data_IF_851435018016
#
_entry.id   IF_851435018016
#
_cell.length_a   1.000
_cell.length_b   1.000
_cell.length_c   1.000
_cell.angle_alpha   90.00
_cell.angle_beta   90.00
_cell.angle_gamma   90.00
#
_symmetry.space_group_name_H-M   'P 1'
#
loop_
_entity.id
_entity.type
_entity.pdbx_description
1 polymer ?
#
# COMPACT_ATOMS: atom_id res chain seq x y z
N UNK A 1 -31.66 18.90 -1.75
CA UNK A 1 -30.71 18.71 -1.05
C UNK A 1 -30.11 17.46 -0.61
N UNK A 2 -28.90 17.00 -0.76
CA UNK A 2 -28.27 15.79 -0.40
C UNK A 2 -27.63 16.03 1.11
N UNK A 3 -28.25 15.28 2.27
CA UNK A 3 -27.80 15.51 3.63
C UNK A 3 -26.47 14.69 3.37
N UNK A 4 -25.93 15.41 4.32
CA UNK A 4 -23.99 14.40 4.39
C UNK A 4 -24.71 14.13 5.19
N UNK A 5 -24.62 12.51 5.61
CA UNK A 5 -24.76 11.28 6.45
C UNK A 5 -24.11 11.27 7.72
N UNK A 6 -22.48 11.62 7.24
CA UNK A 6 -21.26 11.53 8.11
C UNK A 6 -20.02 12.34 7.26
N UNK A 7 -19.86 13.41 8.73
CA UNK A 7 -18.79 14.23 8.25
C UNK A 7 -17.26 13.33 7.88
N UNK A 8 -16.62 13.65 6.69
CA UNK A 8 -15.46 12.84 6.19
C UNK A 8 -14.60 13.34 7.26
N UNK A 9 -13.72 12.65 8.32
CA UNK A 9 -12.46 13.32 8.55
C UNK A 9 -11.55 12.68 7.61
N UNK A 10 -11.13 13.59 6.61
CA UNK A 10 -10.09 13.04 5.25
C UNK A 10 -8.89 13.34 6.09
N UNK A 11 -7.86 12.16 6.10
CA UNK A 11 -6.43 12.58 6.34
C UNK A 11 -6.17 12.71 5.05
N UNK A 12 -5.25 14.05 4.85
CA UNK A 12 -4.55 14.23 4.11
C UNK A 12 -3.09 14.05 4.24
N UNK A 13 -2.27 13.86 2.68
CA UNK A 13 -1.15 13.70 3.02
C UNK A 13 -0.49 14.71 1.90
N UNK A 14 1.02 15.27 2.62
CA UNK A 14 1.11 16.36 1.97
C UNK A 14 2.79 17.11 2.40
N UNK A 15 3.13 18.02 1.93
CA UNK A 15 4.50 18.60 2.42
C UNK A 15 4.14 19.84 3.08
N UNK A 16 5.28 19.84 4.08
CA UNK A 16 5.37 21.72 4.38
C UNK A 16 6.49 22.25 3.81
N UNK A 17 5.84 23.24 3.91
CA UNK A 17 6.22 24.60 2.72
C UNK A 17 6.73 25.55 3.74
N UNK A 18 7.45 27.05 3.19
CA UNK A 18 7.62 28.00 3.59
C UNK A 18 7.41 29.19 2.75
N UNK A 19 7.10 30.01 3.82
CA UNK A 19 6.85 31.55 3.06
C UNK A 19 6.80 32.89 3.70
N UNK A 20 7.84 33.97 3.85
CA UNK A 20 8.03 34.54 4.66
C UNK A 20 8.22 34.36 5.96
N UNK A 21 9.04 33.56 6.49
CA UNK A 21 9.53 32.58 7.72
C UNK A 21 8.32 31.86 8.47
N UNK A 22 6.89 31.93 7.90
CA UNK A 22 5.77 31.13 7.83
C UNK A 22 5.85 29.97 7.34
N UNK A 23 5.42 28.82 8.24
CA UNK A 23 5.12 27.35 7.50
C UNK A 23 3.92 27.11 7.24
N UNK A 24 3.66 26.17 6.27
CA UNK A 24 2.28 25.84 5.83
C UNK A 24 2.16 24.39 5.35
N UNK A 25 1.05 23.87 5.00
CA UNK A 25 1.11 22.55 4.60
C UNK A 25 0.29 22.31 3.20
N UNK A 26 1.22 21.87 2.53
CA UNK A 26 0.91 21.76 1.04
C UNK A 26 0.18 20.33 0.43
N UNK A 27 -0.99 20.64 0.78
CA UNK A 27 -1.97 19.14 0.44
C UNK A 27 -1.33 18.16 -1.56
N UNK A 28 -1.09 17.09 -1.15
CA UNK A 28 -0.56 16.14 -2.21
C UNK A 28 -1.60 16.19 -3.71
N UNK A 29 -3.13 16.39 -3.11
CA UNK A 29 -4.16 15.58 -4.06
C UNK A 29 -5.31 17.29 -3.72
N UNK A 30 -4.88 18.37 -2.98
CA UNK A 30 -6.26 19.59 -3.30
C UNK A 30 -4.95 20.75 -4.05
N UNK A 31 -5.57 21.77 -4.03
CA UNK A 31 -5.03 22.88 -4.67
C UNK A 31 -3.61 22.97 -4.35
N UNK A 32 -2.98 23.42 -4.99
CA UNK A 32 -1.38 24.25 -5.08
C UNK A 32 -1.60 25.68 -4.26
N UNK A 33 -2.46 25.30 -3.33
CA UNK A 33 -2.24 27.03 -1.84
C UNK A 33 -1.86 26.16 -1.30
N UNK A 34 -1.06 26.62 -0.69
CA UNK A 34 -0.77 25.98 0.69
C UNK A 34 -1.88 26.65 2.24
N UNK A 35 -1.91 26.27 3.19
CA UNK A 35 -2.93 25.62 3.79
C UNK A 35 -2.22 26.43 5.37
N UNK A 36 -2.96 26.89 6.23
CA UNK A 36 -2.25 27.10 7.32
C UNK A 36 -2.18 26.67 8.48
N UNK A 37 -0.80 26.36 9.13
CA UNK A 37 -1.03 25.29 10.16
C UNK A 37 -1.31 25.74 11.70
N UNK A 38 -2.08 25.21 12.13
CA UNK A 38 -2.55 25.16 13.38
C UNK A 38 -1.59 24.53 14.51
N UNK A 39 -1.29 25.24 15.75
CA UNK A 39 -0.29 24.84 16.60
C UNK A 39 -0.07 23.48 16.43
N UNK A 40 0.59 22.76 16.13
CA UNK A 40 0.72 20.77 15.92
C UNK A 40 1.80 20.83 17.48
N UNK A 41 1.84 19.58 18.61
CA UNK A 41 2.80 19.26 19.06
C UNK A 41 3.74 18.34 18.11
N UNK A 42 3.14 18.14 17.06
CA UNK A 42 4.22 17.21 16.13
C UNK A 42 5.30 18.02 16.10
N UNK A 43 6.72 17.62 15.90
CA UNK A 43 7.74 18.37 15.51
C UNK A 43 7.83 18.43 13.98
N UNK A 44 7.96 19.24 13.58
CA UNK A 44 8.08 18.93 11.30
C UNK A 44 9.53 20.02 11.22
N UNK A 45 10.03 20.11 10.00
CA UNK A 45 10.48 21.02 9.35
C UNK A 45 10.00 21.01 7.77
N UNK A 46 10.08 22.25 7.32
CA UNK A 46 10.18 22.85 6.28
C UNK A 46 10.62 21.63 4.80
N UNK A 47 9.81 20.87 4.09
CA UNK A 47 10.28 19.73 3.19
C UNK A 47 9.65 18.49 3.77
N UNK A 48 9.37 18.38 4.99
CA UNK A 48 9.35 17.24 5.65
C UNK A 48 7.58 16.77 4.64
N UNK A 49 7.62 15.12 4.45
CA UNK A 49 6.09 14.76 4.01
C UNK A 49 5.01 14.50 5.27
N UNK A 50 4.63 15.19 5.36
CA UNK A 50 3.36 14.66 7.14
C UNK A 50 2.19 14.24 6.56
N UNK A 51 1.29 13.68 7.34
CA UNK A 51 -0.33 13.84 7.67
C UNK A 51 -1.17 14.73 8.64
N UNK A 52 -1.62 15.23 7.65
CA UNK A 52 -2.51 16.18 8.22
C UNK A 52 -4.03 15.98 8.16
N UNK A 53 -5.32 16.77 9.12
CA UNK A 53 -6.39 16.62 9.07
C UNK A 53 -6.65 18.23 8.85
N UNK A 54 -7.84 18.55 8.43
CA UNK A 54 -8.55 19.92 8.00
C UNK A 54 -8.96 20.67 9.60
N UNK A 55 -8.61 20.87 10.22
CA UNK A 55 -9.43 21.12 11.19
C UNK A 55 -10.50 22.64 11.26
N UNK A 56 -10.46 22.98 10.38
CA UNK A 56 -11.18 24.58 10.26
C UNK A 56 -11.27 24.67 8.46
N UNK A 57 -12.75 24.59 8.44
CA UNK A 57 -12.96 24.42 6.75
C UNK A 57 -13.43 26.11 6.95
N UNK A 58 -12.59 27.00 5.72
CA UNK A 58 -13.07 28.31 5.00
C UNK A 58 -14.05 28.36 3.87
N UNK A 59 -14.23 29.52 3.29
CA UNK A 59 -15.12 29.77 2.03
C UNK A 59 -14.12 29.38 0.83
N UNK A 60 -12.77 30.02 1.33
CA UNK A 60 -12.07 29.78 0.00
C UNK A 60 -10.53 28.93 0.54
N UNK A 61 -10.15 28.00 -0.16
CA UNK A 61 -9.13 27.37 0.19
C UNK A 61 -8.08 27.77 0.93
N UNK A 62 -7.35 29.05 0.96
CA UNK A 62 -6.61 29.85 1.50
C UNK A 62 -6.87 30.23 3.35
N UNK A 63 -8.42 29.58 3.71
CA UNK A 63 -8.77 30.11 4.42
C UNK A 63 -9.15 28.64 5.36
N UNK A 64 -8.48 27.83 4.70
CA UNK A 64 -8.40 26.09 5.75
C UNK A 64 -7.06 26.43 6.89
N UNK A 65 -7.63 25.85 7.73
CA UNK A 65 -6.82 25.57 8.78
C UNK A 65 -6.20 23.83 8.77
N UNK A 66 -4.83 23.75 8.79
CA UNK A 66 -4.70 22.16 8.93
C UNK A 66 -4.05 22.16 10.40
N UNK A 67 -4.41 20.38 11.01
CA UNK A 67 -3.44 20.53 12.36
C UNK A 67 -2.71 19.17 11.18
N UNK A 68 -1.27 19.00 11.79
CA UNK A 68 -0.35 17.97 11.65
C UNK A 68 -0.56 17.30 12.61
N UNK A 69 -0.89 15.75 12.07
CA UNK A 69 -1.15 14.43 13.11
C UNK A 69 0.27 13.64 13.32
N UNK A 70 1.01 13.31 11.75
CA UNK A 70 2.23 12.61 12.04
C UNK A 70 2.98 13.16 10.68
N UNK A 71 4.24 13.48 10.80
CA UNK A 71 5.42 13.31 9.80
C UNK A 71 6.43 11.96 9.78
N UNK A 72 6.66 11.56 8.23
CA UNK A 72 7.17 10.80 7.75
C UNK A 72 8.52 11.00 7.39
N UNK A 73 8.97 12.11 7.71
CA UNK A 73 10.50 12.83 7.04
C UNK A 73 10.18 13.16 6.20
N UNK A 74 11.37 13.53 6.08
CA UNK A 74 11.96 13.89 4.22
C UNK A 74 10.92 13.89 3.19
N UNK A 75 10.70 14.72 2.39
CA UNK A 75 9.88 14.69 1.40
C UNK A 75 10.73 14.05 0.56
N UNK A 76 11.94 14.15 0.46
CA UNK A 76 13.34 14.22 -0.45
C UNK A 76 13.58 12.39 -0.49
N UNK A 77 12.94 11.57 0.09
CA UNK A 77 13.11 10.55 0.79
C UNK A 77 11.70 9.09 -0.03
N UNK A 78 12.35 8.85 -0.74
CA UNK A 78 11.48 7.73 -1.38
C UNK A 78 10.66 6.60 -0.30
N UNK A 79 11.00 6.47 1.17
CA UNK A 79 10.84 5.38 1.96
C UNK A 79 9.67 6.32 2.57
N UNK A 80 9.47 7.85 3.29
CA UNK A 80 9.11 8.58 3.46
C UNK A 80 7.61 8.97 2.70
N UNK A 81 7.95 8.89 1.45
CA UNK A 81 6.71 9.08 0.48
C UNK A 81 6.19 7.94 0.13
N UNK A 82 6.28 6.87 -0.05
CA UNK A 82 5.81 5.33 0.20
C UNK A 82 4.90 5.11 1.47
N UNK A 83 5.58 5.91 2.53
CA UNK A 83 4.83 5.37 4.03
C UNK A 83 3.53 6.00 4.03
N UNK A 84 3.89 7.58 3.46
CA UNK A 84 2.55 8.41 3.24
C UNK A 84 1.19 7.94 2.28
N UNK A 85 1.59 7.34 1.32
CA UNK A 85 0.86 6.84 0.46
C UNK A 85 0.05 5.61 0.86
N UNK A 86 1.14 4.28 1.74
CA UNK A 86 -0.17 3.45 2.48
C UNK A 86 -0.81 4.15 3.56
N UNK A 87 -0.59 5.07 4.66
CA UNK A 87 -1.26 5.14 5.86
C UNK A 87 -2.47 6.19 5.19
N UNK A 88 -2.42 7.15 3.62
CA UNK A 88 -3.41 8.10 3.35
C UNK A 88 -4.60 7.11 2.56
N UNK A 89 -4.27 6.09 2.37
CA UNK A 89 -5.07 4.16 2.06
C UNK A 89 -5.63 3.68 2.44
N UNK A 90 -5.26 3.63 3.87
CA UNK A 90 -5.09 2.90 5.09
C UNK A 90 -4.45 2.05 5.02
N UNK A 91 -3.92 1.59 4.45
CA UNK A 91 -2.71 0.18 4.38
C UNK A 91 -1.84 0.56 5.33
N UNK A 92 -2.16 -0.58 6.17
CA UNK A 92 -1.09 -0.90 7.45
C UNK A 92 0.28 -2.00 6.97
N UNK A 93 1.73 -1.50 7.39
CA UNK A 93 3.08 -1.79 6.81
C UNK A 93 2.73 -3.14 7.22
N UNK A 94 2.59 -3.80 8.39
CA UNK A 94 2.55 -5.14 9.28
C UNK A 94 0.92 -5.70 8.95
N UNK A 95 1.07 -6.59 9.14
CA UNK A 95 -0.08 -7.62 9.14
C UNK A 95 -0.37 -7.77 10.53
N UNK A 96 -1.84 -7.80 11.00
CA UNK A 96 -2.12 -7.42 12.64
C UNK A 96 -1.66 -8.95 13.24
N UNK A 97 -1.06 -8.56 14.65
CA UNK A 97 -1.02 -9.99 15.05
C UNK A 97 -1.65 -11.35 15.25
N UNK A 98 -2.85 -11.27 15.14
CA UNK A 98 -3.80 -12.46 14.63
C UNK A 98 -3.29 -13.20 13.76
N UNK A 99 -3.66 -12.39 12.35
CA UNK A 99 -3.01 -13.20 11.27
C UNK A 99 -1.42 -13.45 10.90
N UNK A 100 -0.38 -12.85 12.02
CA UNK A 100 0.85 -13.11 12.26
C UNK A 100 1.06 -14.56 12.75
N UNK A 101 -0.03 -14.77 14.08
CA UNK A 101 0.49 -16.10 15.08
C UNK A 101 -0.27 -17.15 13.66
N UNK A 102 -1.25 -16.93 12.98
CA UNK A 102 -2.19 -17.95 11.76
C UNK A 102 -1.25 -18.51 10.98
N UNK A 103 -0.31 -17.50 10.37
CA UNK A 103 0.63 -18.17 9.62
C UNK A 103 1.85 -18.65 10.00
N UNK A 104 2.42 -18.30 11.70
CA UNK A 104 3.26 -18.59 11.93
C UNK A 104 2.08 -20.59 12.27
N UNK A 105 1.46 -20.16 12.65
CA UNK A 105 0.80 -22.03 12.96
C UNK A 105 0.39 -22.86 11.46
N UNK A 106 0.63 -22.33 10.50
CA UNK A 106 0.17 -23.10 9.69
C UNK A 106 1.84 -23.05 9.07
N UNK A 107 2.45 -22.45 8.82
CA UNK A 107 4.29 -22.72 8.68
C UNK A 107 4.44 -24.28 9.43
N UNK A 108 4.10 -24.25 11.18
CA UNK A 108 4.68 -25.39 12.03
C UNK A 108 3.52 -26.16 11.88
N UNK A 109 2.49 -26.16 11.00
CA UNK A 109 2.08 -27.71 10.70
C UNK A 109 2.62 -28.25 9.57
N UNK A 110 2.96 -27.12 8.42
CA UNK A 110 3.20 -28.00 7.26
C UNK A 110 1.94 -28.46 6.27
N UNK A 111 2.69 -29.31 5.18
CA UNK A 111 1.50 -29.75 4.51
C UNK A 111 1.16 -31.57 4.67
N UNK A 112 0.14 -31.49 5.07
CA UNK A 112 -0.43 -32.91 5.72
C UNK A 112 -0.49 -33.68 4.55
N UNK A 113 -0.51 -35.21 4.98
CA UNK A 113 -0.69 -36.38 3.92
C UNK A 113 -2.51 -35.81 3.24
N UNK A 114 -3.16 -35.88 3.81
CA UNK A 114 -4.40 -35.76 3.88
C UNK A 114 -4.63 -34.58 2.66
N UNK A 115 -3.61 -33.24 2.42
CA UNK A 115 -3.01 -32.23 1.32
C UNK A 115 -3.39 -32.89 0.11
N UNK A 116 -3.04 -34.31 0.23
CA UNK A 116 -2.88 -34.60 -0.87
C UNK A 116 -3.54 -35.72 -1.98
N UNK A 117 -4.51 -35.86 -0.71
CA UNK A 117 -5.69 -36.98 -1.29
C UNK A 117 -6.19 -37.30 -2.48
N UNK A 118 -7.02 -36.04 -2.63
CA UNK A 118 -7.61 -35.97 -3.96
C UNK A 118 -6.46 -35.13 -5.12
N UNK A 119 -5.38 -35.19 -4.97
CA UNK A 119 -4.85 -34.14 -5.96
C UNK A 119 -3.84 -35.31 -7.09
N UNK A 120 -4.13 -35.20 -8.16
CA UNK A 120 -3.04 -36.00 -9.24
C UNK A 120 -1.84 -36.07 -9.12
N UNK A 121 -0.64 -37.13 -8.80
CA UNK A 121 0.54 -36.50 -8.76
C UNK A 121 1.39 -36.68 -9.76
N UNK A 122 1.49 -35.32 -10.32
CA UNK A 122 2.37 -35.14 -11.73
C UNK A 122 3.89 -35.02 -11.51
N UNK A 123 4.57 -35.56 -10.76
CA UNK A 123 6.02 -35.50 -9.88
C UNK A 123 6.84 -36.21 -10.92
N UNK A 124 6.04 -36.99 -11.63
CA UNK A 124 7.12 -38.00 -13.27
C UNK A 124 6.45 -37.23 -14.24
N UNK A 125 5.88 -35.93 -14.57
CA UNK A 125 5.56 -35.45 -15.51
C UNK A 125 6.52 -34.44 -15.99
N UNK A 126 7.04 -34.23 -16.94
CA UNK A 126 8.23 -32.85 -17.18
C UNK A 126 7.08 -32.27 -17.24
N UNK A 127 6.97 -30.72 -16.70
CA UNK A 127 6.20 -29.67 -16.09
C UNK A 127 8.10 -28.59 -15.73
N UNK A 128 7.27 -27.79 -16.92
CA UNK A 128 8.36 -26.22 -16.92
C UNK A 128 6.66 -25.20 -17.23
N UNK A 129 8.06 -24.25 -16.58
CA UNK A 129 7.44 -22.78 -16.54
C UNK A 129 8.32 -21.79 -17.50
N UNK A 130 7.93 -20.67 -18.07
CA UNK A 130 8.46 -20.02 -19.21
C UNK A 130 8.58 -18.58 -18.59
N UNK A 131 9.85 -18.27 -17.37
CA UNK A 131 9.45 -17.00 -16.65
C UNK A 131 10.89 -15.95 -16.74
N UNK A 132 10.55 -15.15 -16.76
CA UNK A 132 11.85 -14.51 -16.12
C UNK A 132 12.95 -14.81 -15.16
N UNK A 133 13.77 -14.92 -15.77
CA UNK A 133 14.87 -15.16 -14.22
C UNK A 133 15.19 -14.46 -13.17
N UNK A 134 14.22 -13.13 -13.34
CA UNK A 134 13.90 -12.19 -11.57
C UNK A 134 12.59 -12.46 -11.26
N UNK A 135 11.78 -13.33 -12.21
CA UNK A 135 10.27 -14.01 -11.49
C UNK A 135 10.11 -15.02 -10.36
N UNK A 136 9.40 -14.08 -8.85
CA UNK A 136 9.39 -14.98 -7.62
C UNK A 136 8.25 -15.69 -7.67
N UNK A 137 7.06 -15.21 -8.32
CA UNK A 137 5.95 -16.20 -8.51
C UNK A 137 6.11 -16.71 -10.13
N UNK A 138 5.96 -17.98 -9.80
CA UNK A 138 5.72 -18.68 -11.28
C UNK A 138 4.07 -19.13 -11.41
N UNK A 139 3.71 -18.55 -12.39
CA UNK A 139 2.73 -18.85 -12.74
C UNK A 139 1.82 -19.79 -13.34
N UNK A 140 1.76 -19.77 -14.72
CA UNK A 140 1.45 -20.72 -15.92
C UNK A 140 2.72 -21.83 -15.69
N UNK A 141 2.18 -22.75 -15.48
CA UNK A 141 3.10 -24.28 -15.98
C UNK A 141 2.43 -25.18 -16.99
N UNK A 142 3.54 -25.63 -17.98
CA UNK A 142 3.57 -26.47 -19.32
C UNK A 142 3.63 -28.13 -19.03
N UNK A 143 2.98 -28.66 -20.43
CA UNK A 143 3.83 -30.08 -20.11
C UNK A 143 3.51 -30.19 -21.39
N UNK A 144 4.37 -30.69 -22.43
CA UNK A 144 4.28 -31.27 -23.85
C UNK A 144 4.68 -32.79 -24.22
N UNK A 145 3.49 -33.74 -24.16
CA UNK A 145 4.09 -35.15 -24.92
C UNK A 145 3.63 -35.30 -26.13
N UNK A 146 4.51 -36.05 -27.09
CA UNK A 146 4.27 -36.49 -28.32
C UNK A 146 3.73 -38.00 -28.37
N UNK A 147 2.24 -38.05 -28.84
CA UNK A 147 1.51 -39.06 -28.91
C UNK A 147 2.26 -40.37 -30.01
N UNK A 148 1.97 -41.57 -30.19
CA UNK A 148 2.44 -42.78 -30.50
C UNK A 148 1.59 -42.74 -31.89
N UNK A 149 0.31 -41.90 -32.26
CA UNK A 149 -0.54 -41.28 -33.35
C UNK A 149 0.71 -39.95 -33.93
N UNK A 150 1.93 -40.02 -33.75
CA UNK A 150 2.31 -38.31 -34.23
C UNK A 150 1.88 -36.77 -33.65
N UNK A 151 1.11 -36.83 -33.01
CA UNK A 151 0.20 -36.03 -32.62
C UNK A 151 0.93 -35.36 -31.19
N UNK A 152 0.15 -34.37 -30.45
CA UNK A 152 0.97 -33.74 -29.04
C UNK A 152 0.08 -34.06 -28.29
N UNK A 153 0.16 -34.33 -27.10
CA UNK A 153 -0.97 -33.76 -25.49
C UNK A 153 -0.16 -32.76 -25.20
N UNK A 154 -0.79 -31.76 -25.01
CA UNK A 154 -0.39 -30.16 -24.42
C UNK A 154 -1.47 -30.20 -22.68
N UNK A 155 -0.73 -30.01 -21.64
CA UNK A 155 -0.75 -29.74 -20.43
C UNK A 155 -1.07 -28.50 -20.05
N UNK A 156 -1.65 -27.55 -19.31
CA UNK A 156 -1.85 -26.18 -18.74
C UNK A 156 -1.82 -26.11 -17.59
#
# INVERSE_FOLDING_TARGET
MLDVLKPCEAKLTGIITEDKGRQYFLADTMSKTPIKIQNSEINYKTGDKVMAKLCRKGNRHRDHEAEILFTFGSAMNAASCAESLLAVNGVEKDFPENVQKDVKKIQAAGIWEDDYKDRLDLRDVPIFTIDSAESKDLDDAVHAKRLENGNYELGV
#
